data_IF_030217364272
#
_entry.id   IF_030217364272
#
_cell.length_a   1.000
_cell.length_b   1.000
_cell.length_c   1.000
_cell.angle_alpha   90.00
_cell.angle_beta   90.00
_cell.angle_gamma   90.00
#
_symmetry.space_group_name_H-M   'P 1'
#
loop_
_entity.id
_entity.type
_entity.pdbx_description
1 polymer ?
#
# COMPACT_ATOMS: atom_id res chain seq x y z
N UNK A 1 -30.45 -50.97 -31.61
CA UNK A 1 -30.56 -51.07 -32.77
C UNK A 1 -30.27 -49.51 -33.46
N UNK A 2 -29.51 -49.28 -34.47
CA UNK A 2 -29.39 -47.90 -35.26
C UNK A 2 -28.13 -46.88 -34.26
N UNK A 3 -27.18 -46.61 -34.41
CA UNK A 3 -25.92 -46.59 -35.60
C UNK A 3 -25.69 -45.25 -36.31
N UNK A 4 -24.96 -44.42 -36.29
CA UNK A 4 -24.44 -43.67 -36.80
C UNK A 4 -24.98 -42.05 -36.94
N UNK A 5 -24.03 -41.11 -37.39
CA UNK A 5 -22.83 -40.62 -37.41
C UNK A 5 -21.79 -39.92 -37.35
N UNK A 6 -20.69 -39.89 -37.38
CA UNK A 6 -19.70 -38.70 -37.03
C UNK A 6 -19.62 -37.13 -37.81
N UNK A 7 -19.20 -36.50 -37.46
CA UNK A 7 -18.67 -34.76 -37.95
C UNK A 7 -17.69 -34.47 -36.98
N UNK A 8 -16.51 -34.47 -37.38
CA UNK A 8 -15.38 -33.32 -37.07
C UNK A 8 -14.98 -32.90 -37.81
N UNK A 9 -14.62 -31.38 -37.48
CA UNK A 9 -13.59 -30.15 -38.16
C UNK A 9 -13.04 -29.40 -37.66
N UNK A 10 -11.32 -30.06 -37.79
CA UNK A 10 -10.35 -28.66 -37.80
C UNK A 10 -10.62 -27.66 -38.62
N UNK A 11 -9.77 -26.35 -38.41
CA UNK A 11 -9.05 -25.43 -38.99
C UNK A 11 -8.20 -25.01 -37.92
N UNK A 12 -7.07 -24.78 -39.10
CA UNK A 12 -5.70 -24.67 -38.62
C UNK A 12 -4.95 -23.47 -39.17
N UNK A 13 -4.09 -22.13 -38.42
CA UNK A 13 -3.20 -21.95 -38.83
C UNK A 13 -3.49 -20.84 -40.50
N UNK A 14 -2.19 -20.07 -40.37
CA UNK A 14 -1.43 -19.84 -40.87
C UNK A 14 -0.07 -18.81 -40.28
N UNK A 15 0.69 -19.60 -40.96
CA UNK A 15 2.59 -19.19 -40.25
C UNK A 15 2.90 -17.63 -40.37
N UNK A 16 3.88 -17.36 -39.84
CA UNK A 16 4.82 -16.34 -39.89
C UNK A 16 4.97 -15.78 -41.07
N UNK A 17 6.22 -14.13 -41.12
CA UNK A 17 7.37 -14.11 -41.38
C UNK A 17 8.21 -13.00 -40.64
N UNK A 18 9.47 -12.80 -40.38
CA UNK A 18 10.81 -13.29 -39.85
C UNK A 18 11.36 -11.79 -40.64
N UNK A 19 12.13 -11.11 -39.84
CA UNK A 19 13.30 -10.09 -39.70
C UNK A 19 12.10 -8.50 -40.62
N UNK A 20 12.64 -7.46 -39.91
CA UNK A 20 13.53 -6.89 -40.11
C UNK A 20 14.06 -5.75 -39.35
N UNK A 21 15.33 -5.34 -38.68
CA UNK A 21 15.24 -3.79 -38.24
C UNK A 21 15.62 -2.79 -38.85
N UNK A 22 14.80 -1.88 -38.57
CA UNK A 22 15.36 -0.36 -39.14
C UNK A 22 15.58 0.85 -38.21
N UNK A 23 16.51 2.01 -38.19
CA UNK A 23 17.00 3.44 -38.27
C UNK A 23 15.48 4.22 -38.83
N UNK A 24 15.07 5.16 -38.56
CA UNK A 24 16.22 5.83 -38.17
C UNK A 24 15.14 7.63 -37.55
N UNK A 25 15.84 8.29 -36.70
CA UNK A 25 15.50 9.64 -36.78
C UNK A 25 16.71 10.38 -35.80
N UNK A 26 18.29 10.72 -36.45
CA UNK A 26 18.42 11.59 -35.17
C UNK A 26 18.76 12.92 -35.87
N UNK A 27 17.73 13.96 -34.79
CA UNK A 27 17.72 15.50 -35.01
C UNK A 27 19.36 15.71 -34.96
N UNK A 28 20.05 16.20 -36.18
CA UNK A 28 21.32 17.22 -36.50
C UNK A 28 20.78 18.38 -36.06
N UNK A 29 21.46 18.98 -34.63
CA UNK A 29 21.71 20.20 -34.57
C UNK A 29 22.83 20.61 -34.64
N UNK A 30 23.29 20.96 -35.80
CA UNK A 30 24.70 21.66 -36.29
C UNK A 30 24.59 23.01 -36.24
N UNK A 31 25.42 23.86 -34.97
CA UNK A 31 25.76 25.05 -35.45
C UNK A 31 27.41 25.57 -34.86
N UNK A 32 28.36 26.45 -34.67
CA UNK A 32 29.58 26.58 -35.19
C UNK A 32 29.95 27.40 -33.97
N UNK A 33 31.24 26.60 -33.56
CA UNK A 33 32.47 27.98 -33.18
C UNK A 33 32.44 28.33 -32.00
N UNK A 34 33.22 28.32 -30.83
CA UNK A 34 34.14 28.85 -30.09
C UNK A 34 35.05 28.69 -30.04
N UNK A 35 36.25 29.55 -29.42
CA UNK A 35 37.81 29.04 -29.90
C UNK A 35 38.56 29.48 -28.55
N UNK A 36 39.83 28.74 -28.86
CA UNK A 36 40.59 29.34 -27.80
C UNK A 36 40.69 28.61 -26.65
N UNK A 37 41.59 28.01 -26.36
CA UNK A 37 42.57 27.10 -24.66
C UNK A 37 43.76 26.47 -25.29
N UNK A 38 44.41 27.09 -26.05
CA UNK A 38 45.71 26.72 -26.13
C UNK A 38 47.16 26.49 -25.21
N UNK A 39 46.86 25.52 -24.59
CA UNK A 39 48.44 25.16 -23.40
C UNK A 39 49.23 24.73 -24.39
N UNK A 40 50.64 25.83 -24.51
CA UNK A 40 51.54 25.38 -24.86
C UNK A 40 52.23 24.27 -24.35
N UNK A 41 52.80 22.70 -25.15
CA UNK A 41 53.64 22.22 -25.45
C UNK A 41 54.61 21.79 -26.12
N UNK A 42 55.51 23.25 -26.45
CA UNK A 42 56.50 22.58 -27.44
C UNK A 42 57.92 22.22 -26.55
N UNK A 43 58.23 21.41 -27.17
CA UNK A 43 59.18 20.56 -27.14
C UNK A 43 59.87 19.66 -28.88
N UNK A 44 60.72 19.96 -29.66
CA UNK A 44 61.84 19.22 -30.42
C UNK A 44 62.91 18.34 -29.68
N UNK A 45 62.64 17.02 -29.32
CA UNK A 45 64.35 16.80 -29.18
C UNK A 45 63.32 14.85 -29.21
N UNK A 46 64.15 13.51 -29.33
CA UNK A 46 64.04 12.72 -28.73
C UNK A 46 64.33 12.26 -28.01
N UNK A 47 64.10 11.32 -26.96
CA UNK A 47 63.91 10.19 -25.96
C UNK A 47 63.26 10.27 -24.97
N UNK A 48 63.36 8.55 -25.01
CA UNK A 48 62.92 7.69 -24.06
C UNK A 48 61.30 7.50 -23.44
N UNK A 49 60.44 5.94 -23.06
CA UNK A 49 59.06 6.00 -22.33
C UNK A 49 59.44 6.22 -20.61
N UNK A 50 58.47 6.74 -20.20
CA UNK A 50 57.83 6.93 -18.83
C UNK A 50 57.59 8.24 -18.58
N UNK A 51 56.48 8.78 -18.84
CA UNK A 51 55.45 8.75 -17.47
C UNK A 51 55.33 10.13 -17.02
N UNK A 52 54.44 10.66 -16.72
CA UNK A 52 54.09 11.92 -16.24
C UNK A 52 52.85 12.70 -16.89
N UNK A 53 53.07 13.58 -17.94
CA UNK A 53 52.29 13.76 -18.59
C UNK A 53 51.04 12.85 -19.43
N UNK A 54 51.38 11.73 -19.50
CA UNK A 54 50.59 11.33 -20.32
C UNK A 54 49.64 10.61 -18.78
N UNK A 55 50.05 10.22 -17.83
CA UNK A 55 49.34 9.31 -16.26
C UNK A 55 48.35 11.18 -16.43
N UNK A 56 48.52 12.37 -16.51
CA UNK A 56 47.79 13.39 -15.77
C UNK A 56 46.75 13.35 -17.14
N UNK A 57 47.16 13.47 -18.38
CA UNK A 57 46.05 13.23 -19.34
C UNK A 57 44.96 11.78 -18.93
N UNK A 58 45.58 10.65 -18.71
CA UNK A 58 44.86 9.51 -18.75
C UNK A 58 43.56 10.11 -17.43
N UNK A 59 44.30 10.46 -16.32
CA UNK A 59 43.37 10.69 -14.97
C UNK A 59 42.36 11.54 -15.31
N UNK A 60 42.88 12.85 -16.34
CA UNK A 60 42.09 14.02 -16.40
C UNK A 60 40.89 13.40 -17.30
N UNK A 61 40.89 12.05 -18.17
CA UNK A 61 39.87 11.11 -18.63
C UNK A 61 39.25 10.71 -18.27
N UNK A 62 39.90 9.78 -16.78
CA UNK A 62 39.22 9.50 -15.31
C UNK A 62 38.06 9.89 -15.18
N UNK A 63 38.69 11.11 -14.62
CA UNK A 63 37.81 12.35 -14.18
C UNK A 63 36.51 12.10 -14.72
N UNK A 64 36.98 12.66 -15.76
CA UNK A 64 35.56 13.23 -16.76
C UNK A 64 34.69 12.43 -16.55
N UNK A 65 35.21 11.34 -17.08
CA UNK A 65 34.13 10.00 -17.50
C UNK A 65 33.77 9.33 -16.40
N UNK A 66 34.23 9.79 -14.77
CA UNK A 66 33.44 9.31 -13.62
C UNK A 66 32.05 10.33 -13.21
N UNK A 67 32.26 11.82 -13.46
CA UNK A 67 31.61 12.63 -13.80
C UNK A 67 30.32 12.37 -14.12
N UNK A 68 30.82 12.32 -15.87
CA UNK A 68 29.36 11.90 -16.72
C UNK A 68 28.56 10.49 -16.18
N UNK A 69 29.04 9.56 -15.68
CA UNK A 69 28.21 8.57 -14.97
C UNK A 69 27.98 9.11 -14.06
N UNK A 70 28.52 9.43 -12.99
CA UNK A 70 27.33 10.21 -11.66
C UNK A 70 26.28 11.04 -12.03
N UNK A 71 26.23 12.38 -13.12
CA UNK A 71 25.45 12.49 -13.76
C UNK A 71 24.35 11.71 -14.34
N UNK A 72 24.66 11.11 -14.84
CA UNK A 72 23.17 9.71 -15.38
C UNK A 72 22.68 9.29 -14.53
N UNK A 73 23.26 8.52 -13.18
CA UNK A 73 23.29 7.79 -12.46
C UNK A 73 22.47 9.01 -11.39
N UNK A 74 22.52 9.70 -10.69
CA UNK A 74 21.76 11.27 -10.74
C UNK A 74 20.76 11.41 -11.50
N UNK A 75 20.51 11.38 -12.49
CA UNK A 75 19.34 11.53 -13.49
C UNK A 75 18.43 10.76 -13.53
N UNK A 76 18.92 9.30 -13.74
CA UNK A 76 18.41 8.03 -13.56
C UNK A 76 17.46 7.59 -12.26
N UNK A 77 18.51 7.89 -11.17
CA UNK A 77 17.81 7.80 -9.61
C UNK A 77 16.94 8.96 -9.71
N UNK A 78 16.97 10.25 -9.92
CA UNK A 78 15.85 10.88 -9.40
C UNK A 78 14.67 10.86 -10.34
N UNK A 79 14.67 9.70 -11.77
CA UNK A 79 13.00 9.72 -12.40
C UNK A 79 12.82 8.59 -11.12
N UNK A 80 13.64 7.77 -11.20
CA UNK A 80 13.17 6.18 -10.59
C UNK A 80 12.41 6.66 -8.85
N UNK A 81 13.29 7.84 -8.25
CA UNK A 81 12.71 8.16 -6.86
C UNK A 81 11.65 8.86 -7.20
N UNK A 82 11.04 10.02 -8.39
CA UNK A 82 10.10 10.43 -8.89
C UNK A 82 8.91 9.81 -8.84
N UNK A 83 9.14 8.46 -9.77
CA UNK A 83 8.01 8.10 -10.02
C UNK A 83 7.40 6.81 -8.86
N UNK A 84 8.44 6.74 -7.97
CA UNK A 84 8.21 5.86 -6.74
C UNK A 84 7.47 6.42 -5.69
N UNK A 85 7.70 7.99 -5.74
CA UNK A 85 7.22 9.16 -4.82
C UNK A 85 5.67 9.15 -5.46
N UNK A 86 5.58 9.23 -6.56
CA UNK A 86 3.93 9.59 -6.97
C UNK A 86 3.04 8.02 -6.99
N UNK A 87 3.68 6.76 -7.19
CA UNK A 87 3.14 5.38 -6.90
C UNK A 87 2.88 5.40 -5.42
N UNK A 88 3.54 5.76 -4.67
CA UNK A 88 3.45 5.68 -3.06
C UNK A 88 2.10 6.18 -2.87
N UNK A 89 1.98 8.01 -3.35
CA UNK A 89 1.24 8.33 -2.70
C UNK A 89 -0.26 7.53 -3.03
N UNK A 90 -0.55 7.53 -4.55
CA UNK A 90 -1.45 6.70 -5.33
C UNK A 90 -1.97 5.23 -4.72
N UNK A 91 -0.93 4.68 -4.27
CA UNK A 91 -1.13 3.20 -3.09
C UNK A 91 -1.95 3.80 -1.87
N UNK A 92 -0.93 4.68 -1.28
CA UNK A 92 -1.56 4.71 -0.37
C UNK A 92 -3.03 5.17 -0.25
N UNK A 93 -3.77 6.22 -0.88
CA UNK A 93 -5.21 6.62 -1.37
C UNK A 93 -6.10 5.48 -1.17
N UNK A 94 -5.54 4.57 -2.37
CA UNK A 94 -6.29 3.53 -2.71
C UNK A 94 -6.27 2.35 -1.17
N UNK A 95 -5.16 2.20 -0.26
CA UNK A 95 -5.13 1.37 0.92
C UNK A 95 -6.30 1.96 1.80
N UNK A 96 -6.47 3.68 1.96
CA UNK A 96 -7.67 4.11 3.11
C UNK A 96 -9.08 3.14 3.35
N UNK A 97 -9.76 3.31 2.00
CA UNK A 97 -10.79 3.07 1.78
C UNK A 97 -10.79 1.24 1.77
N UNK A 98 -9.88 0.53 1.07
CA UNK A 98 -9.82 -0.99 1.62
C UNK A 98 -9.11 -1.60 2.81
N UNK A 99 -8.10 -0.39 3.60
CA UNK A 99 -8.16 -1.47 5.15
C UNK A 99 -7.84 -0.45 5.63
N UNK A 100 -7.69 0.97 6.16
CA UNK A 100 -7.32 1.65 6.92
C UNK A 100 -8.69 2.07 7.57
N UNK A 101 -9.86 2.28 7.14
CA UNK A 101 -11.48 2.53 7.17
C UNK A 101 -11.94 1.33 8.17
N UNK A 102 -12.04 0.08 7.75
CA UNK A 102 -12.28 -1.31 8.05
C UNK A 102 -11.42 -1.46 9.73
N UNK A 103 -9.98 -1.60 9.69
CA UNK A 103 -9.71 -1.81 10.73
C UNK A 103 -9.91 -0.67 11.92
N UNK A 104 -10.18 1.01 11.76
CA UNK A 104 -10.10 1.93 12.33
C UNK A 104 -11.83 1.71 12.87
N UNK A 105 -12.67 0.95 12.15
CA UNK A 105 -14.17 0.35 12.60
C UNK A 105 -13.76 -0.23 13.39
N UNK A 106 -12.90 -1.62 13.09
CA UNK A 106 -12.79 -2.63 14.11
C UNK A 106 -12.72 -2.39 15.25
N UNK A 107 -11.46 -1.16 15.51
CA UNK A 107 -10.74 -1.14 17.04
C UNK A 107 -11.87 -0.07 17.61
N UNK A 108 -12.35 0.99 16.84
CA UNK A 108 -13.15 1.99 17.68
C UNK A 108 -14.61 0.96 18.37
N UNK A 109 -15.19 0.24 18.19
CA UNK A 109 -15.89 -1.40 18.66
C UNK A 109 -15.65 -1.93 19.87
N UNK A 110 -14.21 -1.71 20.10
CA UNK A 110 -13.82 -2.10 21.04
C UNK A 110 -14.60 -3.74 21.81
N UNK A 111 -13.89 -4.72 20.86
CA UNK A 111 -14.19 -6.04 20.70
C UNK A 111 -13.64 -6.59 22.61
N UNK A 112 -14.12 -7.47 23.49
CA UNK A 112 -13.67 -8.21 24.26
C UNK A 112 -12.83 -9.38 24.02
N UNK A 113 -11.27 -9.64 24.11
CA UNK A 113 -10.90 -10.86 23.41
C UNK A 113 -10.83 -11.76 24.10
N UNK A 114 -11.46 -11.76 25.38
CA UNK A 114 -11.99 -13.12 25.75
C UNK A 114 -14.41 -13.41 25.15
N UNK A 115 -13.65 -14.83 24.34
CA UNK A 115 -15.18 -15.39 23.80
C UNK A 115 -15.94 -15.48 25.08
N UNK A 116 -17.25 -14.69 24.80
CA UNK A 116 -18.22 -15.13 25.78
C UNK A 116 -19.63 -15.96 25.00
N UNK A 117 -20.51 -16.24 25.83
CA UNK A 117 -21.71 -17.97 25.22
C UNK A 117 -22.44 -16.94 24.64
N UNK A 118 -22.38 -16.83 23.26
CA UNK A 118 -23.88 -16.73 22.47
C UNK A 118 -24.68 -17.94 22.14
N UNK A 119 -26.00 -17.93 22.11
CA UNK A 119 -27.00 -18.95 21.31
C UNK A 119 -27.83 -18.15 20.46
N UNK A 120 -27.91 -19.09 19.21
CA UNK A 120 -28.80 -18.65 18.27
C UNK A 120 -29.95 -18.93 18.72
N UNK A 121 -30.96 -18.11 18.63
CA UNK A 121 -32.48 -17.64 18.46
C UNK A 121 -33.62 -17.88 17.49
N UNK A 122 -32.75 -17.62 16.20
CA UNK A 122 -33.64 -17.19 15.12
C UNK A 122 -32.41 -17.08 13.72
N UNK A 123 -32.90 -18.13 12.63
CA UNK A 123 -32.27 -17.63 11.68
C UNK A 123 -33.25 -17.40 10.17
N UNK A 124 -33.04 -16.09 9.66
CA UNK A 124 -34.23 -16.01 8.34
C UNK A 124 -32.96 -15.89 7.15
N UNK A 125 -33.59 -16.43 6.48
CA UNK A 125 -32.86 -16.90 5.25
C UNK A 125 -33.69 -15.61 4.08
N UNK A 126 -33.23 -14.73 3.62
CA UNK A 126 -33.87 -14.04 2.60
C UNK A 126 -33.17 -14.10 0.96
N UNK A 127 -34.05 -14.00 0.39
CA UNK A 127 -33.54 -13.03 -1.37
C UNK A 127 -34.14 -12.22 -1.76
N UNK A 128 -33.10 -11.00 -2.75
CA UNK A 128 -33.70 -10.17 -3.48
C UNK A 128 -33.30 -8.87 -2.12
N UNK A 129 -32.69 -7.73 -3.19
CA UNK A 129 -32.09 -6.53 -2.44
C UNK A 129 -32.99 -5.71 -1.83
N UNK A 130 -34.44 -6.05 -2.18
CA UNK A 130 -35.60 -5.08 -0.99
C UNK A 130 -35.49 -5.83 0.66
N UNK A 131 -35.31 -7.28 0.49
CA UNK A 131 -35.53 -8.17 1.76
C UNK A 131 -34.09 -8.73 3.07
N UNK A 132 -32.58 -7.79 1.85
CA UNK A 132 -31.55 -8.22 2.69
C UNK A 132 -31.22 -6.67 3.01
N UNK A 133 -31.79 -6.22 4.14
CA UNK A 133 -31.32 -5.15 4.49
C UNK A 133 -29.68 -4.86 5.33
N UNK A 134 -29.54 -6.14 5.55
CA UNK A 134 -28.22 -6.81 5.94
C UNK A 134 -28.05 -8.45 6.26
N UNK A 135 -27.09 -8.67 6.16
CA UNK A 135 -26.41 -10.06 6.22
C UNK A 135 -25.43 -10.32 7.47
N UNK A 136 -25.47 -11.45 8.10
CA UNK A 136 -24.91 -11.91 9.10
C UNK A 136 -23.11 -12.34 8.17
N UNK A 137 -23.09 -12.90 7.32
CA UNK A 137 -22.46 -13.08 6.12
C UNK A 137 -22.32 -12.74 5.01
N UNK A 138 -21.27 -12.22 4.05
CA UNK A 138 -21.46 -11.91 2.69
C UNK A 138 -20.00 -12.01 2.27
N UNK A 139 -20.32 -12.96 1.03
CA UNK A 139 -19.14 -13.03 -0.06
C UNK A 139 -19.01 -11.89 -1.14
N UNK A 140 -17.76 -11.31 -0.84
CA UNK A 140 -17.19 -10.21 -0.97
C UNK A 140 -17.93 -8.67 -0.67
N UNK A 141 -17.89 -7.50 0.35
CA UNK A 141 -17.51 -6.71 0.63
C UNK A 141 -18.08 -5.58 -0.51
N UNK A 142 -17.89 -5.49 -1.84
CA UNK A 142 -18.51 -4.71 -3.02
C UNK A 142 -19.62 -5.33 -3.47
N UNK A 143 -19.57 -6.81 -3.53
CA UNK A 143 -20.81 -7.45 -4.09
C UNK A 143 -22.39 -7.06 -4.72
N UNK A 144 -23.12 -6.28 -3.60
CA UNK A 144 -24.37 -5.90 -3.64
C UNK A 144 -24.76 -6.56 -2.59
N UNK A 145 -25.92 -7.16 -1.89
CA UNK A 145 -26.89 -8.09 -1.50
C UNK A 145 -28.29 -8.48 -2.22
N UNK A 146 -27.74 -9.98 -2.63
CA UNK A 146 -28.92 -10.83 -3.42
C UNK A 146 -29.04 -11.98 -2.74
N UNK A 147 -28.66 -12.42 -1.77
CA UNK A 147 -28.96 -13.40 -0.64
C UNK A 147 -28.19 -13.06 0.57
N UNK A 148 -28.90 -13.24 1.52
CA UNK A 148 -28.70 -13.40 3.20
C UNK A 148 -29.43 -14.17 4.35
N UNK A 149 -28.28 -13.96 5.00
CA UNK A 149 -28.55 -15.03 6.35
C UNK A 149 -28.23 -13.95 7.18
N UNK A 150 -29.70 -13.89 7.95
CA UNK A 150 -29.53 -13.18 9.21
C UNK A 150 -29.82 -14.13 10.37
N UNK A 151 -28.73 -13.98 11.25
CA UNK A 151 -28.57 -14.76 12.12
C UNK A 151 -29.04 -14.01 13.68
N UNK A 152 -30.03 -14.09 14.78
CA UNK A 152 -30.30 -13.58 15.65
C UNK A 152 -29.71 -14.46 17.16
N UNK A 153 -29.08 -13.72 17.67
CA UNK A 153 -28.46 -14.19 18.81
C UNK A 153 -28.83 -13.81 20.60
N UNK A 154 -29.19 -14.47 21.56
CA UNK A 154 -28.95 -13.72 22.82
C UNK A 154 -27.09 -14.25 22.90
N UNK A 155 -26.88 -12.88 24.29
CA UNK A 155 -25.55 -13.32 24.58
C UNK A 155 -25.52 -13.23 26.10
N UNK A 156 -25.15 -14.00 27.01
CA UNK A 156 -24.36 -13.85 28.26
C UNK A 156 -22.83 -13.32 27.91
N UNK A 157 -21.99 -12.37 28.97
CA UNK A 157 -20.74 -12.14 29.66
C UNK A 157 -20.52 -13.58 29.99
N UNK A 158 -20.87 -14.15 30.20
CA UNK A 158 -20.06 -15.36 30.66
C UNK A 158 -18.94 -15.76 29.79
N UNK A 159 -17.93 -15.92 29.76
CA UNK A 159 -16.75 -16.65 29.40
C UNK A 159 -17.46 -18.21 28.69
N UNK A 160 -17.24 -18.32 27.59
CA UNK A 160 -17.16 -19.52 26.93
C UNK A 160 -16.35 -20.94 27.57
N UNK A 161 -15.79 -20.49 27.76
CA UNK A 161 -15.05 -21.68 29.12
C UNK A 161 -15.36 -21.78 30.34
N UNK A 162 -16.01 -21.43 30.84
CA UNK A 162 -17.10 -21.27 31.90
C UNK A 162 -17.92 -22.14 32.02
N UNK A 163 -19.14 -21.98 30.95
CA UNK A 163 -20.09 -22.52 30.63
C UNK A 163 -19.87 -23.78 29.71
N UNK A 164 -18.74 -24.32 28.98
CA UNK A 164 -18.43 -25.64 29.03
C UNK A 164 -18.25 -26.65 30.40
N UNK A 165 -17.86 -25.78 31.16
CA UNK A 165 -17.16 -26.61 32.59
C UNK A 165 -18.59 -26.67 33.44
N UNK A 166 -20.07 -25.67 33.39
CA UNK A 166 -20.66 -25.94 33.87
C UNK A 166 -22.13 -25.02 33.17
N UNK A 167 -22.72 -26.26 32.40
CA UNK A 167 -23.59 -25.83 31.69
C UNK A 167 -24.78 -25.30 31.80
N UNK A 168 -25.53 -24.78 31.33
CA UNK A 168 -26.44 -23.56 32.26
C UNK A 168 -27.64 -23.99 31.41
N UNK A 169 -28.61 -24.58 32.04
CA UNK A 169 -30.26 -24.67 31.46
C UNK A 169 -30.62 -23.11 30.66
N UNK A 170 -30.83 -23.50 29.18
CA UNK A 170 -31.12 -22.42 28.30
C UNK A 170 -32.57 -21.34 28.27
N UNK A 171 -33.30 -21.72 29.50
CA UNK A 171 -34.70 -21.64 29.80
C UNK A 171 -34.47 -20.80 31.28
N UNK A 172 -33.28 -21.36 31.92
CA UNK A 172 -32.97 -20.16 33.32
C UNK A 172 -31.97 -19.11 32.93
N UNK A 173 -31.52 -18.84 31.96
CA UNK A 173 -29.85 -18.17 31.68
C UNK A 173 -30.76 -17.02 31.72
N UNK A 174 -30.30 -15.86 32.72
CA UNK A 174 -30.52 -14.58 32.44
C UNK A 174 -29.39 -13.89 31.19
N UNK A 175 -30.10 -13.46 30.06
CA UNK A 175 -29.29 -12.66 29.00
C UNK A 175 -28.81 -11.41 29.07
N UNK A 176 -27.78 -11.29 28.93
CA UNK A 176 -27.00 -9.86 29.00
C UNK A 176 -28.04 -8.77 28.14
N UNK A 177 -27.71 -9.23 27.30
CA UNK A 177 -28.61 -8.97 25.21
C UNK A 177 -29.13 -10.14 24.76
N UNK A 178 -30.39 -9.67 24.42
CA UNK A 178 -31.28 -10.50 23.42
C UNK A 178 -31.55 -10.27 22.58
N UNK A 179 -32.04 -10.95 21.02
CA UNK A 179 -32.21 -10.51 19.46
C UNK A 179 -31.31 -9.66 19.29
N UNK A 180 -29.76 -9.68 19.05
CA UNK A 180 -28.79 -8.63 18.47
C UNK A 180 -27.97 -9.79 17.38
N UNK A 181 -27.52 -9.00 16.57
CA UNK A 181 -27.11 -9.58 15.35
C UNK A 181 -25.70 -10.27 15.36
N UNK A 182 -25.64 -11.19 15.05
CA UNK A 182 -24.46 -12.50 15.02
C UNK A 182 -23.90 -11.62 13.24
N UNK A 183 -22.65 -11.22 13.48
CA UNK A 183 -21.91 -11.46 11.92
C UNK A 183 -20.14 -12.37 12.15
N UNK A 184 -20.48 -12.81 10.45
CA UNK A 184 -18.89 -12.98 10.77
C UNK A 184 -17.56 -12.89 11.48
N UNK A 185 -17.75 -11.81 11.06
CA UNK A 185 -16.75 -10.74 11.47
C UNK A 185 -17.09 -8.96 11.63
N UNK A 186 -16.78 -7.96 11.93
CA UNK A 186 -17.23 -6.59 12.15
C UNK A 186 -17.42 -6.27 10.94
N UNK A 187 -16.94 -6.31 9.93
CA UNK A 187 -17.90 -5.86 8.57
C UNK A 187 -18.84 -6.72 8.00
N UNK A 188 -19.21 -7.73 8.77
CA UNK A 188 -20.51 -8.27 8.08
C UNK A 188 -20.14 -9.53 7.08
N UNK A 189 -18.45 -9.33 6.34
CA UNK A 189 -18.03 -9.64 4.81
C UNK A 189 -16.66 -10.21 4.30
N UNK A 190 -16.54 -11.03 3.71
CA UNK A 190 -15.42 -11.62 3.43
C UNK A 190 -15.22 -11.75 1.76
N UNK A 191 -14.15 -12.33 1.60
CA UNK A 191 -13.20 -12.74 0.48
C UNK A 191 -13.02 -14.46 0.15
N UNK A 192 -13.40 -15.40 -0.18
CA UNK A 192 -13.29 -16.84 -0.21
C UNK A 192 -11.23 -16.55 -0.58
N UNK A 193 -10.75 -17.70 0.12
CA UNK A 193 -11.05 -18.83 1.29
C UNK A 193 -10.90 -18.31 2.55
N UNK A 194 -10.98 -16.98 2.90
CA UNK A 194 -11.25 -17.07 4.37
C UNK A 194 -12.57 -16.41 4.85
N UNK A 195 -13.34 -16.24 4.09
CA UNK A 195 -14.76 -16.02 4.24
C UNK A 195 -15.77 -17.35 3.07
N UNK A 196 -16.50 -17.90 3.88
CA UNK A 196 -17.12 -18.51 3.02
C UNK A 196 -18.93 -18.50 3.79
N UNK A 197 -19.83 -17.84 2.85
CA UNK A 197 -21.10 -17.96 3.77
C UNK A 197 -22.07 -19.04 4.19
N UNK A 198 -21.86 -20.18 2.98
CA UNK A 198 -22.36 -21.76 3.30
C UNK A 198 -22.02 -22.52 4.09
N UNK A 199 -20.43 -22.44 4.38
CA UNK A 199 -20.29 -22.98 5.58
C UNK A 199 -20.89 -22.27 6.78
N UNK A 200 -20.78 -20.73 7.36
CA UNK A 200 -20.68 -20.26 7.87
C UNK A 200 -22.20 -20.47 8.40
N UNK A 201 -23.31 -20.53 7.20
CA UNK A 201 -24.63 -20.99 7.77
C UNK A 201 -25.22 -22.20 8.06
N UNK A 202 -24.16 -23.34 7.79
CA UNK A 202 -24.49 -24.83 8.15
C UNK A 202 -23.97 -24.97 9.52
N UNK A 203 -22.88 -24.18 9.82
CA UNK A 203 -22.18 -24.29 10.95
C UNK A 203 -23.19 -23.28 12.03
N UNK A 204 -23.69 -22.33 11.83
CA UNK A 204 -24.64 -21.64 13.15
C UNK A 204 -26.36 -21.07 12.28
N UNK A 205 -26.42 -21.79 11.58
CA UNK A 205 -27.96 -21.24 11.06
C UNK A 205 -28.36 -22.62 11.31
N UNK A 206 -30.07 -22.94 10.68
CA UNK A 206 -30.90 -24.16 10.86
C UNK A 206 -31.05 -25.17 11.75
N UNK A 207 -29.27 -25.63 11.34
CA UNK A 207 -29.45 -27.00 12.07
C UNK A 207 -28.53 -27.22 13.49
N UNK A 208 -28.20 -25.60 13.97
CA UNK A 208 -27.52 -25.41 15.58
C UNK A 208 -28.40 -24.21 16.27
N UNK A 209 -29.00 -24.17 16.01
CA UNK A 209 -30.05 -23.04 16.63
C UNK A 209 -30.56 -23.91 17.83
N UNK A 210 -30.25 -22.65 19.34
CA UNK A 210 -30.36 -23.36 21.00
C UNK A 210 -29.01 -23.82 20.63
N UNK A 211 -27.70 -24.19 20.23
CA UNK A 211 -26.36 -24.31 20.36
C UNK A 211 -25.51 -23.41 21.32
N UNK A 212 -25.15 -23.24 22.21
CA UNK A 212 -23.78 -22.62 22.93
C UNK A 212 -22.99 -22.48 22.12
N UNK A 213 -21.90 -21.61 21.38
CA UNK A 213 -21.01 -21.61 20.89
C UNK A 213 -20.28 -20.37 21.51
N UNK A 214 -18.89 -19.96 20.96
CA UNK A 214 -17.95 -18.78 21.40
C UNK A 214 -18.16 -17.61 20.56
N UNK A 215 -18.86 -16.75 20.99
CA UNK A 215 -18.84 -15.43 20.26
C UNK A 215 -17.67 -14.07 21.09
N UNK A 216 -17.46 -13.39 20.16
CA UNK A 216 -17.27 -11.37 20.81
C UNK A 216 -17.93 -10.75 21.08
N UNK A 217 -18.37 -9.87 22.06
CA UNK A 217 -19.34 -8.80 22.14
C UNK A 217 -18.56 -7.67 21.97
N UNK A 218 -19.24 -6.06 21.80
CA UNK A 218 -18.82 -5.51 21.38
C UNK A 218 -19.00 -3.97 22.66
N UNK A 219 -18.16 -3.55 22.70
CA UNK A 219 -18.58 -2.82 24.82
C UNK A 219 -18.87 -1.25 24.15
N UNK A 220 -18.85 -0.99 22.62
CA UNK A 220 -19.31 0.40 22.12
C UNK A 220 -20.95 -0.01 21.62
N UNK A 221 -21.07 -1.30 20.90
CA UNK A 221 -22.63 -1.98 19.77
C UNK A 221 -22.73 -2.62 20.99
N UNK A 222 -23.53 -3.19 21.91
CA UNK A 222 -24.32 -4.22 21.90
C UNK A 222 -25.29 -5.04 21.29
N UNK A 223 -25.43 -4.47 20.15
CA UNK A 223 -26.05 -4.92 19.45
C UNK A 223 -25.76 -5.07 18.07
N UNK A 224 -24.59 -5.77 18.13
CA UNK A 224 -23.85 -6.71 17.45
C UNK A 224 -23.03 -7.42 18.06
N UNK A 225 -22.61 -8.71 17.61
CA UNK A 225 -21.62 -9.68 18.61
C UNK A 225 -20.95 -10.46 16.84
N UNK A 226 -19.89 -10.54 17.33
CA UNK A 226 -18.85 -11.24 15.84
C UNK A 226 -18.57 -12.96 16.12
N UNK A 227 -18.44 -14.35 15.42
CA UNK A 227 -17.82 -15.13 15.27
C UNK A 227 -16.42 -15.19 15.24
N UNK A 228 -16.04 -14.48 14.72
CA UNK A 228 -14.13 -14.46 14.54
C UNK A 228 -13.50 -12.84 14.83
N UNK A 229 -12.91 -12.85 15.64
CA UNK A 229 -11.94 -11.77 16.48
C UNK A 229 -10.20 -11.91 16.24
N UNK A 230 -9.91 -10.99 15.33
CA UNK A 230 -8.48 -11.34 15.27
C UNK A 230 -7.64 -9.87 15.23
N UNK A 231 -7.72 -9.56 16.53
CA UNK A 231 -7.17 -8.30 16.57
C UNK A 231 -5.05 -7.70 16.14
N UNK A 232 -4.68 -9.12 16.60
CA UNK A 232 -2.83 -8.44 15.97
C UNK A 232 -2.96 -8.94 14.91
N UNK A 233 -3.41 -9.74 13.75
CA UNK A 233 -3.40 -9.91 12.48
C UNK A 233 -3.79 -8.71 11.59
N UNK A 234 -5.29 -8.06 12.30
CA UNK A 234 -5.89 -6.80 11.46
C UNK A 234 -4.54 -5.55 11.86
N UNK A 235 -4.84 -5.71 13.05
CA UNK A 235 -3.83 -4.34 13.35
C UNK A 235 -2.12 -4.55 12.57
N UNK A 236 -1.52 -5.42 12.52
CA UNK A 236 -0.03 -5.91 11.50
C UNK A 236 -0.24 -5.35 10.06
N UNK A 237 -1.53 -5.90 9.83
CA UNK A 237 -1.54 -5.43 8.13
C UNK A 237 -1.87 -3.97 8.41
N UNK A 238 -2.84 -3.21 9.12
CA UNK A 238 -2.88 -1.73 8.67
C UNK A 238 -1.64 -1.19 8.80
N UNK A 239 -0.99 -1.51 9.89
CA UNK A 239 0.41 -0.53 10.37
C UNK A 239 1.24 -0.61 9.39
N UNK A 240 1.22 -2.07 8.70
CA UNK A 240 2.43 -2.28 7.64
C UNK A 240 1.94 -1.42 6.16
N UNK A 241 0.70 -1.67 5.87
CA UNK A 241 0.20 -0.92 4.86
C UNK A 241 0.33 0.55 5.00
N UNK A 242 0.10 1.15 6.29
CA UNK A 242 0.36 2.59 6.28
C UNK A 242 1.55 2.95 6.52
N UNK A 243 2.71 2.17 7.20
CA UNK A 243 3.95 2.24 7.26
C UNK A 243 4.98 2.40 5.91
N UNK A 244 4.64 1.73 5.66
CA UNK A 244 5.71 1.39 3.88
C UNK A 244 5.35 2.40 2.70
N UNK A 245 3.99 3.02 2.17
CA UNK A 245 3.96 3.68 1.14
C UNK A 245 4.39 5.06 1.78
N UNK A 246 4.49 5.45 3.18
CA UNK A 246 5.04 6.98 4.37
C UNK A 246 6.37 6.67 3.99
N UNK A 247 6.58 5.99 4.75
CA UNK A 247 8.27 5.99 4.29
C UNK A 247 9.13 6.10 3.33
N UNK A 248 8.82 4.87 2.38
CA UNK A 248 9.21 5.14 0.88
C UNK A 248 8.84 6.25 0.51
N UNK A 249 7.50 7.25 0.36
CA UNK A 249 7.50 8.56 -0.07
C UNK A 249 8.51 9.49 0.53
N UNK A 250 8.39 9.21 2.15
CA UNK A 250 9.40 10.69 2.92
C UNK A 250 10.57 10.14 2.25
N UNK A 251 11.57 9.01 2.21
CA UNK A 251 12.70 8.85 1.53
C UNK A 251 12.79 9.32 0.27
N UNK A 252 12.23 8.77 -0.32
CA UNK A 252 11.70 9.41 -1.61
C UNK A 252 12.09 11.29 -2.09
N UNK A 253 10.72 11.61 -1.63
CA UNK A 253 11.02 13.34 -1.56
C UNK A 253 12.21 13.74 -0.96
N UNK A 254 13.06 13.12 0.42
CA UNK A 254 13.97 13.69 0.98
C UNK A 254 15.42 13.72 0.20
N UNK A 255 15.55 12.35 -0.52
CA UNK A 255 16.53 12.39 -1.07
C UNK A 255 16.51 13.53 -2.47
N UNK A 256 15.45 13.36 -3.28
CA UNK A 256 14.81 14.20 -4.44
C UNK A 256 15.30 16.37 -3.70
N UNK A 257 15.02 16.26 -2.81
CA UNK A 257 15.06 17.65 -1.95
C UNK A 257 16.56 17.59 -1.58
N UNK A 258 17.28 16.49 -0.93
CA UNK A 258 18.34 17.22 -0.79
C UNK A 258 19.49 17.24 -2.69
N UNK A 259 19.03 16.64 -3.24
CA UNK A 259 19.72 16.76 -4.82
C UNK A 259 19.35 17.99 -5.47
N UNK A 260 18.46 18.71 -4.86
CA UNK A 260 17.83 19.38 -5.90
C UNK A 260 17.26 21.13 -5.21
N UNK A 261 17.28 20.93 -4.09
CA UNK A 261 16.99 22.38 -3.40
C UNK A 261 18.59 23.00 -3.08
N UNK A 262 18.84 24.20 -3.65
CA UNK A 262 19.92 24.94 -3.61
C UNK A 262 19.90 25.75 -2.76
N UNK A 263 18.93 25.80 -1.53
CA UNK A 263 19.17 25.95 -0.35
C UNK A 263 19.66 25.57 0.66
N UNK A 264 19.41 23.69 0.59
CA UNK A 264 20.25 22.61 1.11
C UNK A 264 21.45 22.81 1.06
N UNK A 265 22.27 23.12 -0.50
CA UNK A 265 23.36 23.00 -0.68
C UNK A 265 24.10 23.93 0.27
N UNK A 266 23.76 25.60 0.20
CA UNK A 266 24.08 27.06 0.40
C UNK A 266 24.40 26.45 2.05
N UNK A 267 23.09 26.07 2.59
CA UNK A 267 23.29 25.74 3.97
C UNK A 267 24.10 24.76 4.43
N UNK A 268 24.27 23.22 4.47
CA UNK A 268 24.96 22.42 4.44
C UNK A 268 26.19 22.05 4.17
N UNK A 269 27.38 23.24 3.44
CA UNK A 269 27.97 23.49 3.01
C UNK A 269 28.80 24.63 3.94
N UNK A 270 27.72 24.97 4.26
CA UNK A 270 28.66 26.48 5.43
C UNK A 270 28.63 25.82 6.59
N UNK A 271 28.49 24.38 6.82
CA UNK A 271 28.15 24.00 7.96
C UNK A 271 29.57 23.08 8.37
N UNK A 272 30.24 22.21 6.96
CA UNK A 272 31.43 21.43 7.14
C UNK A 272 32.76 21.98 7.05
N UNK A 273 32.95 23.49 7.43
CA UNK A 273 33.93 24.29 7.50
C UNK A 273 34.12 25.15 8.76
N UNK A 274 32.98 25.10 9.30
CA UNK A 274 33.06 25.95 10.78
C UNK A 274 32.70 25.38 11.94
N UNK A 275 33.58 24.42 12.86
CA UNK A 275 33.61 23.86 14.24
C UNK A 275 33.78 25.14 14.87
N UNK A 276 33.05 26.42 14.91
CA UNK A 276 32.74 26.84 16.38
C UNK A 276 31.07 27.77 16.24
N UNK A 277 30.82 27.37 17.43
CA UNK A 277 29.31 27.96 17.80
C UNK A 277 28.85 28.92 17.48
N UNK A 278 27.47 29.06 16.19
CA UNK A 278 26.63 30.17 16.12
C UNK A 278 25.39 29.57 16.09
N UNK A 279 24.24 30.12 16.95
CA UNK A 279 22.83 29.68 16.81
C UNK A 279 22.32 30.62 15.36
N UNK A 280 22.02 30.24 14.16
CA UNK A 280 21.75 31.14 13.28
C UNK A 280 20.69 32.32 13.97
N UNK A 281 20.98 33.56 13.11
CA UNK A 281 19.85 34.84 13.21
C UNK A 281 18.48 34.52 12.74
N UNK A 282 17.59 35.10 13.60
CA UNK A 282 16.64 35.22 12.77
C UNK A 282 16.28 35.45 11.46
N UNK A 283 17.30 36.70 11.13
CA UNK A 283 17.62 37.59 9.86
C UNK A 283 17.69 35.88 8.63
N UNK A 284 18.75 34.62 8.79
CA UNK A 284 18.98 33.71 8.03
C UNK A 284 17.66 32.64 7.88
N UNK A 285 16.78 32.67 9.20
CA UNK A 285 15.41 31.91 8.90
C UNK A 285 15.00 32.44 7.94
N UNK A 286 14.56 33.96 7.62
CA UNK A 286 13.82 34.64 7.29
C UNK A 286 13.95 34.82 6.23
N UNK A 287 15.00 34.63 5.10
CA UNK A 287 16.03 34.61 4.61
C UNK A 287 15.44 33.12 3.46
N UNK A 288 15.42 32.27 4.35
CA UNK A 288 15.77 31.12 3.87
C UNK A 288 13.83 30.57 3.43
N UNK A 289 12.92 31.02 4.40
CA UNK A 289 11.22 31.12 4.05
C UNK A 289 11.44 31.76 2.80
N UNK A 290 11.93 33.07 2.15
CA UNK A 290 11.60 34.10 1.46
C UNK A 290 11.97 33.62 0.19
N UNK A 291 13.06 32.28 -0.06
CA UNK A 291 13.63 31.72 -1.09
C UNK A 291 12.36 30.87 -1.45
N UNK A 292 11.18 30.63 -0.69
CA UNK A 292 9.88 29.76 -1.09
C UNK A 292 9.05 30.69 -1.50
N UNK A 293 8.94 32.20 -1.71
CA UNK A 293 7.75 32.88 -2.49
C UNK A 293 8.05 33.48 -4.11
N UNK A 294 9.58 33.49 -4.19
CA UNK A 294 9.99 33.42 -5.20
C UNK A 294 9.94 32.56 -6.32
N UNK A 295 9.24 31.38 -6.21
CA UNK A 295 9.26 30.27 -6.62
C UNK A 295 7.34 29.76 -7.17
N UNK A 296 6.87 30.73 -6.51
CA UNK A 296 5.16 30.69 -6.50
C UNK A 296 5.09 31.57 -7.69
N UNK A 297 5.37 32.81 -7.45
CA UNK A 297 5.29 33.76 -8.71
C UNK A 297 5.33 33.18 -10.22
N UNK A 298 6.76 32.75 -10.20
CA UNK A 298 7.07 32.31 -11.74
C UNK A 298 6.33 31.46 -12.46
N UNK A 299 5.12 30.79 -11.42
CA UNK A 299 4.55 29.72 -11.94
C UNK A 299 2.95 30.31 -12.54
N UNK A 300 2.84 31.31 -12.49
CA UNK A 300 1.72 32.03 -12.39
C UNK A 300 1.64 32.88 -14.14
N UNK A 301 3.02 33.00 -15.00
CA UNK A 301 3.33 33.77 -16.13
C UNK A 301 3.70 32.39 -17.08
N UNK A 302 2.93 31.66 -17.28
CA UNK A 302 2.46 30.83 -18.70
C UNK A 302 1.54 30.20 -19.62
#
# INVERSE_FOLDING_TARGET
MKKSSTLTTTTSMPTSPTLSAETLSASKMSLSSSRSGRSSCQSHGPVRPGSGCVDAIKAKREEIEIDTILEKAKFYTSVCLGTTAILSVFTFLFLIPFVVDPAISTIIADYDPVPVTCVVIDHIYAEGIKNCSWSSCREGCTSSLTKCHQLYVNYTRIPYSEWERNPRDLERVNWDVSYTKFLINSEGCGYPPTTNCSIFARQYGFSHIGEPFPCFYSRAYPEVVIGRYSWENNLYHLVLSLIIPNVLFAISIGVLSYWYCPCCEKACNKSSRVYAEKFPTKEEIVNCMKCNTEKSISLNVF
#
